data_IF_694025383152
#
_entry.id   IF_694025383152
#
_cell.length_a   1.000
_cell.length_b   1.000
_cell.length_c   1.000
_cell.angle_alpha   90.00
_cell.angle_beta   90.00
_cell.angle_gamma   90.00
#
_symmetry.space_group_name_H-M   'P 1'
#
loop_
_entity.id
_entity.type
_entity.pdbx_description
1 polymer ?
#
# COMPACT_ATOMS: atom_id res chain seq x y z
N UNK A 1 36.17 26.15 35.64
CA UNK A 1 35.25 26.47 34.16
C UNK A 1 33.96 26.01 34.21
N UNK A 2 33.10 26.09 34.80
CA UNK A 2 31.66 25.54 35.12
C UNK A 2 31.25 25.50 33.76
N UNK A 3 30.93 24.22 32.76
CA UNK A 3 30.48 24.67 31.29
C UNK A 3 28.96 24.50 31.86
N UNK A 4 28.39 26.03 31.45
CA UNK A 4 27.05 26.75 31.28
C UNK A 4 25.65 25.45 31.50
N UNK A 5 25.33 25.41 31.94
CA UNK A 5 24.07 24.40 32.36
C UNK A 5 22.91 24.10 31.02
N UNK A 6 22.70 25.47 30.37
CA UNK A 6 21.84 26.00 29.32
C UNK A 6 22.80 25.24 27.57
N UNK A 7 24.26 25.12 27.59
CA UNK A 7 25.03 24.27 26.42
C UNK A 7 24.64 22.79 27.11
N UNK A 8 24.62 21.85 28.12
CA UNK A 8 24.10 20.74 28.77
C UNK A 8 22.66 20.19 28.03
N UNK A 9 21.86 21.38 28.02
CA UNK A 9 20.26 21.08 27.55
C UNK A 9 19.96 21.11 26.04
N UNK A 10 21.16 21.79 25.25
CA UNK A 10 20.88 21.38 24.06
C UNK A 10 21.35 20.04 23.20
N UNK A 11 22.11 19.92 23.68
CA UNK A 11 22.80 18.09 23.59
C UNK A 11 22.03 17.04 23.12
N UNK A 12 20.32 17.06 23.25
CA UNK A 12 19.80 16.19 23.65
C UNK A 12 18.00 16.19 22.81
N UNK A 13 17.92 16.93 21.74
CA UNK A 13 16.85 16.11 21.02
C UNK A 13 17.17 15.14 20.37
N UNK A 14 16.25 13.91 20.75
CA UNK A 14 16.65 12.83 20.53
C UNK A 14 16.44 12.38 19.00
N UNK A 15 17.25 12.43 18.32
CA UNK A 15 17.06 12.24 17.35
C UNK A 15 16.89 10.48 17.05
N UNK A 16 15.84 10.33 15.87
CA UNK A 16 15.69 9.15 15.76
C UNK A 16 16.93 8.54 15.41
N UNK A 17 17.46 7.18 15.46
CA UNK A 17 18.30 6.70 14.63
C UNK A 17 18.41 7.05 13.42
N UNK A 18 19.63 7.06 12.48
CA UNK A 18 19.28 6.92 11.46
C UNK A 18 18.74 5.87 10.55
N UNK A 19 18.89 4.68 11.28
CA UNK A 19 18.41 2.97 10.86
C UNK A 19 16.76 3.67 10.85
N UNK A 20 16.46 3.74 11.74
CA UNK A 20 15.12 4.08 11.66
C UNK A 20 14.84 5.04 10.74
N UNK A 21 15.16 6.26 10.37
CA UNK A 21 14.91 7.02 9.60
C UNK A 21 15.16 6.25 7.69
N UNK A 22 16.13 6.09 7.83
CA UNK A 22 16.48 4.83 6.60
C UNK A 22 15.44 4.45 5.89
N UNK A 23 14.88 3.27 6.92
CA UNK A 23 14.00 2.25 6.89
C UNK A 23 12.45 3.21 6.37
N UNK A 24 12.14 4.22 7.07
CA UNK A 24 10.74 4.67 6.76
C UNK A 24 10.94 5.71 5.42
N UNK A 25 11.97 5.97 4.65
CA UNK A 25 12.28 6.46 3.44
C UNK A 25 12.49 5.43 2.57
N UNK A 26 13.28 4.26 2.27
CA UNK A 26 13.03 3.36 2.00
C UNK A 26 11.38 2.05 1.76
N UNK A 27 10.95 2.29 2.88
CA UNK A 27 9.46 2.18 2.97
C UNK A 27 8.66 3.10 2.33
N UNK A 28 8.64 4.67 2.61
CA UNK A 28 8.28 5.32 1.86
C UNK A 28 8.26 5.41 0.08
N UNK A 29 9.60 5.41 -0.51
CA UNK A 29 10.08 5.00 -1.81
C UNK A 29 9.26 3.77 -2.69
N UNK A 30 9.57 2.78 -1.59
CA UNK A 30 8.81 1.27 -1.72
C UNK A 30 7.35 1.40 -2.48
N UNK A 31 6.71 1.72 -1.24
CA UNK A 31 5.35 2.11 -1.29
C UNK A 31 4.85 3.24 -2.74
N UNK A 32 5.75 4.26 -3.24
CA UNK A 32 5.30 5.46 -3.93
C UNK A 32 5.60 4.48 -4.98
N UNK A 33 6.80 3.53 -5.24
CA UNK A 33 6.99 3.68 -6.83
C UNK A 33 5.68 2.49 -7.04
N UNK A 34 5.87 1.57 -6.18
CA UNK A 34 4.44 0.35 -6.60
C UNK A 34 2.70 1.07 -6.53
N UNK A 35 2.80 2.47 -6.31
CA UNK A 35 1.68 3.29 -6.28
C UNK A 35 1.50 3.68 -7.73
N UNK A 36 2.49 4.27 -8.13
CA UNK A 36 2.93 4.75 -9.65
C UNK A 36 2.43 3.45 -10.15
N UNK A 37 3.24 2.44 -10.34
CA UNK A 37 2.86 0.94 -11.42
C UNK A 37 1.52 1.02 -11.25
N UNK A 38 0.65 0.78 -10.23
CA UNK A 38 -0.48 0.65 -9.93
C UNK A 38 -1.41 1.53 -11.14
N UNK A 39 -1.45 2.60 -11.13
CA UNK A 39 -1.89 4.25 -10.92
C UNK A 39 -1.62 3.65 -12.60
N UNK A 40 -0.46 3.70 -12.92
CA UNK A 40 0.39 3.35 -14.62
C UNK A 40 -1.08 2.54 -15.31
N UNK A 41 -0.99 1.21 -15.16
CA UNK A 41 -2.45 -0.10 -15.16
C UNK A 41 -3.51 0.48 -15.37
N UNK A 42 -3.72 1.00 -14.43
CA UNK A 42 -4.82 1.18 -13.98
C UNK A 42 -5.97 2.65 -14.80
N UNK A 43 -4.59 3.74 -15.56
CA UNK A 43 -4.88 4.59 -16.53
C UNK A 43 -4.51 3.77 -17.82
N UNK A 44 -4.18 3.11 -17.73
CA UNK A 44 -4.15 2.16 -19.11
C UNK A 44 -5.30 1.58 -19.16
N UNK A 45 -5.51 0.46 -18.44
CA UNK A 45 -7.10 -0.32 -18.37
C UNK A 45 -8.13 0.42 -18.80
N UNK A 46 -8.35 1.96 -18.17
CA UNK A 46 -9.40 2.94 -18.71
C UNK A 46 -9.28 3.65 -19.84
N UNK A 47 -8.35 3.55 -20.25
CA UNK A 47 -7.97 4.47 -21.41
C UNK A 47 -8.02 3.09 -22.66
N UNK A 48 -7.80 2.75 -22.52
CA UNK A 48 -7.31 0.96 -23.76
C UNK A 48 -8.30 0.07 -23.50
N UNK A 49 -8.85 -0.09 -22.56
CA UNK A 49 -9.30 -1.71 -22.28
C UNK A 49 -8.76 -2.78 -22.14
N UNK A 50 -7.35 -2.41 -22.29
CA UNK A 50 -6.30 -3.32 -21.86
C UNK A 50 -5.24 -3.56 -21.07
N UNK A 51 -4.85 -4.44 -20.35
CA UNK A 51 -4.00 -4.72 -19.16
C UNK A 51 -3.08 -5.46 -19.27
N UNK A 52 -1.86 -4.67 -19.63
CA UNK A 52 -0.92 -5.10 -19.59
C UNK A 52 0.30 -5.45 -18.89
N UNK A 53 -0.44 -6.60 -17.87
CA UNK A 53 0.76 -7.01 -16.47
C UNK A 53 1.54 -7.90 -16.97
N UNK A 54 2.89 -7.56 -15.93
CA UNK A 54 3.61 -8.62 -16.69
C UNK A 54 3.30 -9.91 -15.67
N UNK A 55 3.45 -11.20 -16.84
CA UNK A 55 2.63 -12.42 -16.01
C UNK A 55 1.26 -12.52 -16.53
N UNK A 56 0.67 -11.58 -16.94
CA UNK A 56 -0.73 -11.78 -17.53
C UNK A 56 -1.01 -11.18 -18.36
N UNK A 57 -1.20 -11.78 -20.01
CA UNK A 57 -1.60 -11.61 -21.10
C UNK A 57 -2.98 -11.85 -21.14
N UNK A 58 -4.05 -11.21 -20.10
CA UNK A 58 -5.48 -10.97 -20.43
C UNK A 58 -5.74 -10.54 -21.38
N UNK A 59 -5.44 -11.25 -22.84
CA UNK A 59 -5.24 -10.30 -24.49
C UNK A 59 -7.32 -10.78 -24.74
N UNK A 60 -8.17 -9.78 -24.17
CA UNK A 60 -9.28 -9.84 -24.54
C UNK A 60 -10.01 -11.00 -24.98
N UNK A 61 -9.79 -11.93 -24.42
CA UNK A 61 -10.27 -13.25 -24.75
C UNK A 61 -12.38 -13.30 -23.63
N UNK A 62 -12.24 -12.65 -22.73
CA UNK A 62 -13.61 -12.33 -21.99
C UNK A 62 -13.63 -11.50 -22.90
N UNK A 63 -15.10 -11.96 -23.27
CA UNK A 63 -16.41 -10.99 -24.12
C UNK A 63 -15.73 -9.47 -24.38
N UNK A 64 -15.75 -8.90 -25.51
CA UNK A 64 -15.72 -7.89 -26.52
C UNK A 64 -16.95 -7.30 -26.01
N UNK A 65 -17.46 -6.59 -24.33
CA UNK A 65 -18.25 -5.86 -24.23
C UNK A 65 -17.47 -4.58 -23.81
N UNK A 66 -17.66 -3.85 -25.00
CA UNK A 66 -16.98 -2.31 -24.65
C UNK A 66 -17.35 -2.11 -22.95
N UNK A 67 -16.28 -1.29 -22.20
CA UNK A 67 -17.26 -1.41 -20.99
C UNK A 67 -17.84 -0.06 -21.34
N UNK A 68 -19.57 0.48 -20.57
CA UNK A 68 -20.20 1.41 -20.83
C UNK A 68 -19.15 2.64 -20.63
N UNK A 69 -18.97 3.53 -21.58
CA UNK A 69 -18.71 4.93 -21.66
C UNK A 69 -18.61 5.55 -20.14
N UNK A 70 -19.93 5.76 -19.49
CA UNK A 70 -20.07 5.75 -18.67
C UNK A 70 -19.32 5.21 -17.25
N UNK A 71 -18.55 4.81 -17.28
CA UNK A 71 -18.35 3.38 -15.80
C UNK A 71 -16.87 3.92 -16.06
N UNK A 72 -15.92 4.31 -17.35
CA UNK A 72 -14.60 4.81 -17.19
C UNK A 72 -14.11 5.83 -16.39
N UNK A 73 -15.16 6.99 -16.82
CA UNK A 73 -15.30 8.25 -16.20
C UNK A 73 -15.57 8.86 -15.12
N UNK A 74 -16.31 8.26 -14.16
CA UNK A 74 -17.00 8.11 -12.76
C UNK A 74 -15.64 7.26 -12.43
N UNK A 75 -15.51 6.51 -12.80
CA UNK A 75 -13.79 5.88 -11.94
C UNK A 75 -12.67 6.97 -11.38
N UNK A 76 -11.89 7.32 -13.31
CA UNK A 76 -10.85 8.27 -13.11
C UNK A 76 -11.22 9.54 -12.32
N UNK A 77 -12.86 10.04 -12.47
CA UNK A 77 -12.97 11.49 -11.40
C UNK A 77 -12.75 10.96 -9.92
N UNK A 78 -13.31 9.41 -9.28
CA UNK A 78 -13.40 9.43 -8.23
C UNK A 78 -11.81 8.97 -7.47
N UNK A 79 -11.24 8.56 -8.55
CA UNK A 79 -9.62 8.12 -8.23
C UNK A 79 -8.86 9.96 -8.15
N UNK A 80 -9.09 10.75 -8.93
CA UNK A 80 -8.19 11.98 -9.01
C UNK A 80 -9.44 12.50 -7.84
N UNK A 81 -10.31 12.73 -7.23
CA UNK A 81 -10.92 13.21 -6.32
C UNK A 81 -10.21 12.85 -4.99
N UNK A 82 -9.84 11.41 -5.06
CA UNK A 82 -9.13 10.71 -3.56
C UNK A 82 -7.82 11.86 -3.77
N UNK A 83 -6.91 11.27 -4.48
CA UNK A 83 -5.55 11.89 -4.76
C UNK A 83 -5.36 13.65 -4.17
N UNK A 84 -6.46 14.23 -4.91
CA UNK A 84 -6.93 15.61 -4.74
C UNK A 84 -6.75 15.62 -2.66
N UNK A 85 -7.80 15.13 -2.30
CA UNK A 85 -8.47 15.01 -0.94
C UNK A 85 -6.99 14.56 -0.24
N UNK A 86 -6.23 13.20 -0.64
CA UNK A 86 -5.06 13.12 0.52
C UNK A 86 -3.91 13.86 0.25
N UNK A 87 -3.70 14.68 -0.91
CA UNK A 87 -2.80 15.42 -0.94
C UNK A 87 -3.57 16.61 -0.28
N UNK A 88 -4.23 17.17 -0.20
CA UNK A 88 -4.60 18.08 0.65
C UNK A 88 -4.72 17.77 2.22
N UNK A 89 -4.94 16.75 2.59
CA UNK A 89 -4.74 16.42 4.40
C UNK A 89 -3.31 15.76 4.56
N UNK A 90 -2.36 15.57 3.48
CA UNK A 90 -0.99 15.73 3.64
C UNK A 90 -0.73 17.16 3.59
N UNK A 91 -0.83 17.95 2.85
CA UNK A 91 -0.31 19.52 2.78
C UNK A 91 -0.95 20.18 4.73
N UNK A 92 -1.93 20.11 5.12
CA UNK A 92 -2.81 20.74 5.86
C UNK A 92 -1.98 19.97 7.23
N UNK A 93 -2.20 18.76 7.24
CA UNK A 93 -1.00 17.84 8.72
C UNK A 93 0.08 18.39 8.61
N UNK A 94 1.15 18.71 7.22
CA UNK A 94 2.31 19.04 7.68
C UNK A 94 2.60 20.60 7.81
N UNK A 95 1.87 21.73 7.00
CA UNK A 95 2.08 23.00 7.36
C UNK A 95 1.20 23.61 8.62
N UNK A 96 -0.13 22.82 8.90
CA UNK A 96 -0.77 23.37 9.74
C UNK A 96 -1.51 22.80 11.26
N UNK A 97 -0.57 21.38 10.82
CA UNK A 97 -0.54 20.59 12.38
C UNK A 97 -0.33 21.09 13.51
N UNK A 98 0.51 22.00 14.01
CA UNK A 98 0.53 22.72 15.09
C UNK A 98 -0.24 23.35 15.84
N UNK A 99 -0.62 24.59 14.68
CA UNK A 99 -1.33 24.91 15.08
C UNK A 99 -3.40 24.54 15.74
N UNK A 100 -3.26 23.32 14.85
CA UNK A 100 -4.99 22.28 14.95
C UNK A 100 -5.08 22.60 15.85
N UNK A 101 -6.75 22.21 16.48
CA UNK A 101 -7.22 21.41 17.97
C UNK A 101 -7.21 20.47 17.07
N UNK A 102 -6.71 19.47 18.11
CA UNK A 102 -6.82 17.74 18.53
C UNK A 102 -7.90 17.32 17.69
N UNK A 103 -9.26 17.91 18.08
CA UNK A 103 -10.35 17.20 17.77
C UNK A 103 -10.81 17.95 16.25
N UNK A 104 -10.12 18.76 15.63
CA UNK A 104 -9.95 19.07 13.97
C UNK A 104 -9.19 18.00 13.33
N UNK A 105 -7.77 17.75 14.20
CA UNK A 105 -7.16 16.72 13.61
C UNK A 105 -7.39 15.25 13.13
N UNK A 106 -8.72 14.75 14.52
CA UNK A 106 -9.14 14.05 14.51
C UNK A 106 -10.32 13.62 13.08
N UNK A 107 -11.04 14.83 13.21
CA UNK A 107 -12.22 14.93 12.21
C UNK A 107 -11.68 14.85 10.73
N UNK A 108 -10.52 15.52 10.41
CA UNK A 108 -9.74 15.45 9.24
C UNK A 108 -9.38 13.75 8.72
N UNK A 109 -8.49 13.50 9.52
CA UNK A 109 -8.37 11.92 9.51
C UNK A 109 -9.11 10.97 9.60
N UNK A 110 -10.09 10.91 10.42
CA UNK A 110 -11.54 9.96 10.45
C UNK A 110 -12.15 10.72 8.85
N UNK A 111 -12.44 11.24 8.31
CA UNK A 111 -12.65 11.71 6.97
C UNK A 111 -12.15 11.10 6.11
N UNK A 112 -10.91 11.48 6.00
CA UNK A 112 -9.94 10.54 5.30
C UNK A 112 -9.94 9.01 5.22
N UNK A 113 -10.04 8.29 6.46
CA UNK A 113 -10.01 7.12 6.48
C UNK A 113 -11.78 6.40 6.06
N UNK A 114 -12.23 7.18 6.12
CA UNK A 114 -13.92 7.18 5.94
C UNK A 114 -13.83 6.98 4.40
N UNK A 115 -13.34 7.76 3.61
CA UNK A 115 -13.55 8.25 2.53
C UNK A 115 -12.68 7.41 1.78
N UNK A 116 -11.55 6.66 1.89
CA UNK A 116 -10.35 5.82 1.18
C UNK A 116 -11.38 4.43 1.61
N UNK A 117 -11.90 4.08 2.67
CA UNK A 117 -12.55 2.88 3.08
C UNK A 117 -13.53 2.68 2.23
N UNK A 118 -14.66 3.39 1.96
CA UNK A 118 -15.71 3.65 0.92
C UNK A 118 -15.58 3.57 -0.47
N UNK A 119 -14.43 4.36 -0.70
CA UNK A 119 -13.42 3.97 -2.47
C UNK A 119 -12.99 2.97 -2.50
N UNK A 120 -12.55 2.08 -1.37
CA UNK A 120 -11.77 0.81 -1.54
C UNK A 120 -12.73 -0.03 -2.23
N UNK A 121 -13.92 -0.34 -0.70
CA UNK A 121 -15.30 -0.91 -0.81
C UNK A 121 -16.11 -0.85 -1.76
N UNK A 122 -16.47 0.73 -2.68
CA UNK A 122 -16.97 0.93 -4.18
C UNK A 122 -15.86 0.26 -5.26
N UNK A 123 -14.70 0.10 -4.78
CA UNK A 123 -13.87 -0.49 -6.14
C UNK A 123 -14.10 -2.22 -6.13
N UNK A 124 -14.13 -2.36 -5.41
CA UNK A 124 -14.08 -3.62 -5.18
C UNK A 124 -15.63 -4.56 -5.72
N UNK A 125 -16.70 -4.17 -4.93
CA UNK A 125 -17.84 -4.07 -5.87
C UNK A 125 -18.35 -3.76 -6.74
N UNK A 126 -17.97 -2.74 -7.24
CA UNK A 126 -18.73 -2.29 -8.39
C UNK A 126 -18.23 -2.84 -10.09
N UNK A 127 -16.41 -3.22 -9.91
CA UNK A 127 -15.89 -2.69 -11.25
C UNK A 127 -15.27 -3.63 -11.74
N UNK A 128 -14.59 -4.62 -10.65
CA UNK A 128 -13.06 -5.41 -10.62
C UNK A 128 -11.73 -4.72 -11.98
N UNK A 129 -12.21 -3.50 -12.32
CA UNK A 129 -10.95 -3.23 -13.18
C UNK A 129 -10.73 -2.14 -12.17
N UNK A 130 -10.79 -1.96 -11.15
CA UNK A 130 -10.41 -1.27 -10.04
C UNK A 130 -9.35 -1.36 -9.28
N UNK A 131 -9.48 -2.69 -9.11
CA UNK A 131 -8.37 -3.17 -7.85
C UNK A 131 -6.83 -3.03 -8.25
N UNK A 132 -6.80 -3.13 -9.08
CA UNK A 132 -5.61 -1.91 -9.83
C UNK A 132 -5.06 -0.60 -9.16
N UNK A 133 -6.04 0.35 -9.21
CA UNK A 133 -6.00 1.73 -8.53
C UNK A 133 -6.21 1.17 -7.54
N UNK A 134 -6.74 0.62 -6.79
CA UNK A 134 -7.49 0.57 -4.93
C UNK A 134 -6.04 0.19 -4.53
N UNK A 135 -5.58 -0.89 -5.34
CA UNK A 135 -3.85 -0.73 -4.43
C UNK A 135 -3.22 0.16 -4.74
N UNK A 136 -3.30 1.00 -5.86
CA UNK A 136 -2.34 1.98 -5.83
C UNK A 136 -2.57 3.38 -4.82
N UNK A 137 -4.21 3.23 -4.70
CA UNK A 137 -4.22 4.01 -3.59
C UNK A 137 -4.12 3.85 -2.11
N UNK A 138 -4.31 2.68 -1.67
CA UNK A 138 -3.47 2.24 -0.38
C UNK A 138 -1.92 2.16 -0.62
N UNK A 139 -1.43 1.51 -1.72
CA UNK A 139 0.29 2.44 -1.14
C UNK A 139 0.10 3.46 -1.35
N UNK A 140 -0.32 4.42 -1.97
CA UNK A 140 0.33 5.96 -1.88
C UNK A 140 -0.16 6.63 -0.22
N UNK A 141 -1.30 5.80 0.50
CA UNK A 141 -1.61 5.64 1.88
C UNK A 141 -0.29 5.08 2.36
N UNK A 142 0.03 3.75 2.10
CA UNK A 142 1.35 3.27 2.84
C UNK A 142 2.49 4.37 2.52
N UNK A 143 2.61 4.68 1.70
CA UNK A 143 4.00 5.55 1.69
C UNK A 143 3.92 7.16 2.78
N UNK A 144 2.69 7.56 2.66
CA UNK A 144 2.08 8.86 4.19
C UNK A 144 2.31 7.88 5.40
N UNK A 145 2.07 6.67 5.93
CA UNK A 145 2.12 6.22 6.74
C UNK A 145 3.26 6.14 7.19
N UNK A 146 4.41 5.48 6.46
CA UNK A 146 6.19 5.32 6.60
C UNK A 146 6.61 6.60 7.13
N UNK A 147 6.01 7.39 6.06
CA UNK A 147 6.80 9.15 5.98
C UNK A 147 6.15 9.88 7.58
N UNK A 148 4.99 9.42 8.14
CA UNK A 148 4.48 9.93 9.13
C UNK A 148 5.29 9.05 10.20
N UNK A 149 5.72 7.98 9.99
CA UNK A 149 6.33 7.46 11.33
C UNK A 149 7.72 7.60 11.46
N UNK A 150 8.32 8.79 10.32
CA UNK A 150 9.65 9.54 10.54
C UNK A 150 9.76 10.80 10.53
N UNK A 151 8.55 11.49 10.38
CA UNK A 151 8.60 12.79 10.57
C UNK A 151 7.73 13.50 11.60
N UNK A 152 8.30 14.63 12.08
CA UNK A 152 7.79 15.55 13.32
C UNK A 152 6.02 15.91 12.95
N UNK A 153 5.55 16.02 11.82
CA UNK A 153 4.51 16.13 11.67
C UNK A 153 3.46 14.55 12.01
N UNK A 154 4.23 13.59 12.17
CA UNK A 154 3.33 12.13 12.68
C UNK A 154 3.06 12.07 14.24
N UNK A 155 4.13 12.75 14.65
CA UNK A 155 4.08 13.02 16.15
C UNK A 155 2.52 13.34 16.58
N UNK A 156 1.91 14.37 15.96
CA UNK A 156 1.01 14.76 16.31
C UNK A 156 -0.15 13.65 15.95
N UNK A 157 -0.14 12.64 15.37
CA UNK A 157 -0.88 11.12 15.18
C UNK A 157 -0.71 10.31 15.98
N UNK A 158 -2.21 10.03 17.03
CA UNK A 158 -1.64 8.92 18.02
C UNK A 158 -0.81 7.78 17.35
N UNK A 159 0.49 7.16 17.89
CA UNK A 159 1.24 5.88 17.15
C UNK A 159 0.45 4.91 17.22
N UNK A 160 -0.57 4.50 17.50
CA UNK A 160 -1.36 3.02 17.32
C UNK A 160 -1.70 2.85 15.59
N UNK A 161 -2.36 4.21 15.63
CA UNK A 161 -3.19 4.55 14.07
C UNK A 161 -2.04 4.87 12.99
N UNK A 162 -0.78 4.44 13.76
CA UNK A 162 0.40 4.47 12.32
C UNK A 162 1.12 3.23 12.38
N UNK A 163 0.81 2.35 13.37
CA UNK A 163 1.42 1.45 13.81
C UNK A 163 0.50 0.38 13.38
N UNK A 164 -0.83 0.00 13.68
CA UNK A 164 -1.71 -0.84 13.68
C UNK A 164 -1.43 -1.04 11.86
N UNK A 165 -1.78 -0.05 10.93
CA UNK A 165 -1.56 -0.29 9.60
C UNK A 165 -0.86 -0.62 9.43
N UNK A 166 0.59 -0.31 9.33
CA UNK A 166 1.83 -0.64 8.99
C UNK A 166 2.03 -2.09 9.64
N UNK A 167 2.04 -2.71 10.61
CA UNK A 167 1.85 -4.06 10.85
C UNK A 167 0.72 -4.92 10.40
N UNK A 168 -0.44 -4.55 9.97
CA UNK A 168 -0.97 -5.55 9.34
C UNK A 168 -0.88 -5.21 7.64
N UNK A 169 -0.88 -4.09 7.49
CA UNK A 169 0.06 -4.21 5.75
C UNK A 169 0.85 -4.82 5.88
N UNK A 170 1.99 -4.45 6.32
CA UNK A 170 3.27 -5.84 6.31
C UNK A 170 2.68 -7.14 6.23
N UNK A 171 2.15 -7.62 7.24
CA UNK A 171 1.93 -9.10 7.28
C UNK A 171 0.79 -9.33 6.42
N UNK A 172 -0.27 -8.66 5.93
CA UNK A 172 -1.23 -9.08 4.91
C UNK A 172 -0.04 -9.38 3.36
N UNK A 173 1.17 -8.34 3.15
CA UNK A 173 1.71 -8.51 1.68
C UNK A 173 2.71 -10.06 2.38
N UNK A 174 3.46 -10.03 3.64
CA UNK A 174 3.99 -11.27 3.50
C UNK A 174 3.19 -13.12 3.60
N UNK A 175 2.08 -12.70 3.91
CA UNK A 175 1.01 -14.09 3.74
C UNK A 175 0.40 -13.82 2.28
N UNK A 176 0.17 -12.64 1.96
CA UNK A 176 -0.11 -12.99 0.29
C UNK A 176 1.25 -13.65 -0.62
N UNK A 177 2.20 -13.22 -0.06
CA UNK A 177 3.14 -13.87 -0.94
C UNK A 177 3.57 -15.47 -0.71
N UNK A 178 3.64 -15.69 0.41
CA UNK A 178 3.42 -17.13 1.11
C UNK A 178 2.24 -17.93 0.26
N UNK A 179 1.60 -17.20 0.27
CA UNK A 179 -0.47 -17.94 0.10
C UNK A 179 -0.05 -18.41 -1.59
N UNK A 180 0.16 -17.24 -2.30
CA UNK A 180 0.49 -17.26 -3.79
C UNK A 180 1.29 -18.55 -4.13
N UNK A 181 2.59 -17.88 -3.75
CA UNK A 181 3.57 -19.17 -3.62
C UNK A 181 3.02 -20.21 -3.95
N UNK A 182 2.84 -21.02 -2.31
CA UNK A 182 2.49 -21.90 -1.96
C UNK A 182 1.87 -22.97 -3.22
N UNK A 183 0.40 -22.37 -2.89
CA UNK A 183 -0.50 -22.44 -4.11
C UNK A 183 -0.35 -22.57 -5.51
N UNK A 184 0.65 -21.83 -5.99
CA UNK A 184 1.55 -21.84 -7.18
C UNK A 184 2.40 -22.99 -7.63
N UNK A 185 3.27 -23.05 -6.87
CA UNK A 185 4.12 -24.33 -6.81
C UNK A 185 3.51 -25.72 -6.75
N UNK A 186 2.14 -25.92 -5.49
CA UNK A 186 1.59 -27.14 -5.67
C UNK A 186 0.91 -27.14 -7.06
N UNK A 187 0.64 -26.58 -7.86
CA UNK A 187 -0.18 -26.31 -9.04
C UNK A 187 1.08 -27.09 -9.94
N UNK A 188 2.44 -26.25 -9.99
CA UNK A 188 3.22 -26.75 -10.82
C UNK A 188 3.87 -27.62 -10.90
N UNK A 189 3.93 -28.66 -9.59
CA UNK A 189 3.83 -29.92 -9.27
C UNK A 189 2.69 -31.13 -9.36
N UNK A 190 1.72 -30.70 -10.07
CA UNK A 190 0.73 -31.14 -10.09
C UNK A 190 -0.20 -31.76 -8.96
N UNK A 191 0.04 -31.33 -7.87
CA UNK A 191 -1.06 -31.34 -6.73
C UNK A 191 -2.03 -31.59 -6.50
N UNK A 192 -2.30 -29.75 -7.38
CA UNK A 192 -3.88 -28.98 -7.39
C UNK A 192 -3.79 -28.61 -8.77
N UNK A 193 -5.25 -28.51 -9.36
CA UNK A 193 -5.03 -28.15 -10.80
C UNK A 193 -5.19 -26.89 -10.77
N UNK A 194 -4.98 -25.55 -11.91
CA UNK A 194 -5.03 -24.44 -11.99
C UNK A 194 -6.54 -23.68 -12.08
N UNK A 195 -7.49 -24.77 -11.85
CA UNK A 195 -8.90 -24.33 -11.96
C UNK A 195 -9.08 -24.06 -9.98
N UNK A 196 -8.40 -25.20 -9.26
CA UNK A 196 -8.72 -25.19 -7.85
C UNK A 196 -7.38 -24.49 -7.25
N UNK A 197 -6.32 -23.42 -7.94
CA UNK A 197 -5.63 -22.45 -7.56
C UNK A 197 -6.64 -20.64 -8.03
N UNK A 198 -6.97 -21.21 -9.19
CA UNK A 198 -8.07 -20.04 -9.24
C UNK A 198 -9.59 -19.97 -8.39
N UNK A 199 -10.05 -21.01 -7.34
CA UNK A 199 -10.70 -21.01 -6.64
C UNK A 199 -10.41 -20.59 -5.39
N UNK A 200 -8.95 -20.71 -5.15
CA UNK A 200 -8.26 -20.53 -3.21
C UNK A 200 -7.42 -19.26 -3.98
N UNK A 201 -7.82 -18.79 -4.85
CA UNK A 201 -7.28 -17.33 -5.31
C UNK A 201 -8.77 -16.66 -5.11
N UNK A 202 -9.88 -16.90 -4.73
CA UNK A 202 -11.06 -16.12 -5.30
C UNK A 202 -11.26 -15.26 -6.55
N UNK A 203 -11.01 -16.12 -7.80
CA UNK A 203 -10.99 -15.88 -8.82
C UNK A 203 -11.86 -16.86 -9.78
N UNK A 204 -11.91 -16.17 -10.95
CA UNK A 204 -13.07 -16.80 -12.03
C UNK A 204 -12.19 -17.78 -12.64
N UNK A 205 -13.11 -19.46 -12.42
CA UNK A 205 -12.89 -20.93 -12.94
C UNK A 205 -12.17 -20.95 -14.30
N UNK A 206 -13.68 -19.87 -14.87
CA UNK A 206 -13.59 -20.23 -16.32
C UNK A 206 -12.16 -19.78 -17.08
N UNK A 207 -11.48 -18.46 -16.04
CA UNK A 207 -10.00 -17.72 -16.58
C UNK A 207 -8.94 -18.83 -16.02
N UNK A 208 -9.01 -20.01 -15.41
CA UNK A 208 -7.83 -21.06 -15.51
C UNK A 208 -6.88 -21.29 -16.05
N UNK A 209 -5.44 -20.97 -16.27
CA UNK A 209 -4.42 -20.94 -16.99
C UNK A 209 -4.31 -22.72 -17.57
N UNK A 210 -3.85 -22.52 -18.74
CA UNK A 210 -3.51 -24.02 -19.25
C UNK A 210 -2.35 -24.21 -18.49
N UNK A 211 -1.62 -25.69 -17.46
CA UNK A 211 -0.87 -26.20 -17.56
C UNK A 211 1.00 -24.70 -17.92
N UNK A 212 1.42 -24.86 -19.47
CA UNK A 212 2.12 -24.22 -20.00
C UNK A 212 2.10 -22.86 -19.38
N UNK A 213 0.84 -21.82 -19.68
CA UNK A 213 0.04 -20.77 -19.49
C UNK A 213 0.50 -20.37 -18.00
N UNK A 214 0.43 -21.46 -16.76
CA UNK A 214 0.17 -21.38 -15.26
C UNK A 214 1.65 -21.35 -14.79
N UNK A 215 2.86 -22.48 -15.50
CA UNK A 215 3.94 -22.20 -14.57
C UNK A 215 4.62 -20.69 -15.35
N UNK A 216 4.16 -20.16 -17.13
CA UNK A 216 5.11 -19.05 -17.01
C UNK A 216 4.57 -17.87 -16.26
N UNK A 217 3.48 -17.90 -15.76
CA UNK A 217 3.04 -16.95 -14.64
C UNK A 217 3.13 -17.09 -13.64
N UNK A 218 3.76 -18.20 -12.79
CA UNK A 218 4.44 -18.47 -11.63
C UNK A 218 5.57 -18.04 -11.70
N UNK A 219 6.58 -18.38 -13.05
CA UNK A 219 7.93 -17.76 -12.97
C UNK A 219 8.09 -16.46 -13.30
N UNK A 220 7.34 -15.54 -13.69
CA UNK A 220 6.67 -14.05 -12.98
C UNK A 220 6.30 -13.57 -12.30
N UNK A 221 5.05 -14.42 -11.70
CA UNK A 221 5.09 -14.24 -10.05
C UNK A 221 6.22 -14.36 -9.13
N UNK A 222 6.76 -15.11 -9.16
CA UNK A 222 7.98 -15.77 -7.89
C UNK A 222 9.41 -15.07 -8.47
N UNK A 223 9.25 -14.37 -10.04
CA UNK A 223 10.33 -13.29 -10.17
C UNK A 223 10.43 -11.04 -10.01
N UNK A 224 9.57 -11.32 -9.70
CA UNK A 224 8.96 -9.79 -10.16
C UNK A 224 7.98 -9.23 -9.00
N UNK A 225 6.79 -10.27 -8.63
CA UNK A 225 5.73 -10.08 -7.48
C UNK A 225 5.88 -10.29 -6.17
N UNK A 226 6.61 -11.61 -6.33
CA UNK A 226 6.59 -12.23 -4.76
C UNK A 226 8.04 -11.73 -3.84
N UNK A 227 9.15 -10.72 -4.61
CA UNK A 227 9.94 -10.78 -3.71
C UNK A 227 9.65 -8.94 -3.90
N UNK A 228 8.74 -8.28 -4.36
CA UNK A 228 8.38 -7.01 -3.89
C UNK A 228 7.64 -7.42 -3.03
N UNK A 229 6.68 -7.70 -3.17
CA UNK A 229 5.38 -8.03 -1.86
C UNK A 229 6.47 -8.42 -0.62
N UNK A 230 7.27 -9.29 -0.78
CA UNK A 230 8.02 -9.74 0.32
C UNK A 230 8.71 -8.76 0.70
N UNK A 231 9.29 -7.56 0.21
CA UNK A 231 10.27 -6.48 0.24
C UNK A 231 9.58 -5.61 1.01
N UNK A 232 8.07 -5.47 0.63
CA UNK A 232 7.13 -4.50 1.40
C UNK A 232 6.90 -4.56 2.76
N UNK A 233 6.33 -6.14 3.29
CA UNK A 233 6.18 -6.68 4.07
C UNK A 233 7.28 -6.25 4.97
N UNK A 234 8.30 -6.79 4.71
CA UNK A 234 9.68 -6.82 5.89
C UNK A 234 9.85 -5.23 5.67
N UNK A 235 9.90 -4.42 5.09
CA UNK A 235 9.85 -3.32 5.11
C UNK A 235 8.97 -2.29 6.02
N UNK A 236 7.36 -3.10 5.85
CA UNK A 236 6.48 -2.13 7.45
C UNK A 236 7.04 -2.86 8.14
N UNK A 237 6.91 -4.27 8.37
CA UNK A 237 7.32 -4.76 9.64
C UNK A 237 8.14 -4.33 10.64
N UNK A 238 9.13 -4.60 10.05
CA UNK A 238 10.65 -3.73 10.22
C UNK A 238 10.88 -2.34 10.68
N UNK A 239 10.16 -1.53 10.31
CA UNK A 239 9.57 -0.17 10.73
C UNK A 239 8.44 0.03 11.25
N UNK A 240 7.36 -0.86 11.80
CA UNK A 240 6.75 -0.44 12.70
C UNK A 240 7.09 -1.27 14.01
N UNK A 241 8.33 -2.52 14.00
CA UNK A 241 8.75 -2.60 15.03
C UNK A 241 10.04 -1.89 15.63
N UNK A 242 10.77 -1.08 14.79
CA UNK A 242 11.62 -0.26 15.11
C UNK A 242 10.72 0.95 15.78
N UNK A 243 9.69 1.35 15.27
CA UNK A 243 9.19 2.98 15.73
C UNK A 243 8.06 2.13 17.24
N UNK A 244 8.02 1.32 17.30
CA UNK A 244 7.41 0.79 18.92
C UNK A 244 9.12 0.70 19.64
N UNK A 245 9.99 -0.09 19.02
CA UNK A 245 11.01 0.03 20.54
C UNK A 245 11.81 1.70 21.05
N UNK A 246 11.91 2.54 19.77
CA UNK A 246 12.12 3.82 20.03
C UNK A 246 11.41 4.67 21.28
N UNK A 247 9.79 4.43 20.83
CA UNK A 247 9.15 4.78 21.79
C UNK A 247 9.15 4.06 23.52
N UNK A 248 9.53 2.63 23.72
CA UNK A 248 9.60 2.22 24.91
C UNK A 248 11.46 2.80 25.39
N UNK A 249 12.15 2.97 24.83
CA UNK A 249 13.04 2.99 25.62
C UNK A 249 13.32 5.09 25.20
N UNK A 250 12.33 5.53 25.02
CA UNK A 250 12.02 6.91 25.62
C UNK A 250 11.18 7.28 26.94
N UNK A 251 10.79 6.50 27.91
CA UNK A 251 9.44 6.21 28.59
C UNK A 251 9.15 7.60 29.15
N UNK A 252 9.44 8.77 29.46
CA UNK A 252 9.63 10.08 30.41
C UNK A 252 11.02 10.82 30.06
N UNK A 253 9.99 11.85 29.05
CA UNK A 253 10.16 13.39 29.71
C UNK A 253 8.97 13.94 29.79
#
# INVERSE_FOLDING_TARGET
>A
MTKNPLELAHGSALELPRLTRWLGYVTCIWSFLFAVMHFYWGIEMALTGKLTLPGMGLGAGARSVPPPRDVSLSAIAATIAIMVILSVVVVLLRFRGPRMPRMLQFGIMGLGAVALTAYVVYSFIINGIIWVLACGVICAVGAVIALALIQAWGRIIPRWLLLVPSWLGGMILLVHTLYGGCIQVLAMNGVISWQQVQILAGAPVDQAPTMQQGVHMTIQNLLIWDPWFTLGGLLFCLLAWQARHWHNVSPHK
#
